data_IF_086763042710
#
_entry.id   IF_086763042710
#
_cell.length_a   1.000
_cell.length_b   1.000
_cell.length_c   1.000
_cell.angle_alpha   90.00
_cell.angle_beta   90.00
_cell.angle_gamma   90.00
#
_symmetry.space_group_name_H-M   'P 1'
#
loop_
_entity.id
_entity.type
_entity.pdbx_description
1 polymer ?
#
# COMPACT_ATOMS: atom_id res chain seq x y z
N UNK A 1 -15.13 16.36 0.56
CA UNK A 1 -14.35 16.32 2.31
C UNK A 1 -15.35 14.62 2.46
N UNK A 2 -13.49 14.01 2.38
CA UNK A 2 -13.94 12.56 3.36
C UNK A 2 -13.61 12.66 4.58
N UNK A 3 -14.40 11.96 5.32
CA UNK A 3 -14.08 11.33 6.35
C UNK A 3 -13.53 9.87 7.03
N UNK A 4 -12.65 9.62 7.25
CA UNK A 4 -11.72 8.59 7.79
C UNK A 4 -11.51 8.24 9.00
N UNK A 5 -12.12 6.71 9.77
CA UNK A 5 -11.52 6.26 10.55
C UNK A 5 -10.14 6.32 10.86
N UNK A 6 -9.81 7.12 12.44
CA UNK A 6 -8.50 6.74 12.40
C UNK A 6 -7.83 5.60 13.51
N UNK A 7 -7.10 4.56 13.03
CA UNK A 7 -6.93 3.79 13.67
C UNK A 7 -5.79 3.88 14.23
N UNK A 8 -5.60 3.60 15.61
CA UNK A 8 -4.04 2.89 15.86
C UNK A 8 -3.34 1.72 15.47
N UNK A 9 -2.62 1.55 14.60
CA UNK A 9 -1.82 0.39 13.88
C UNK A 9 -1.35 -0.42 15.38
N UNK A 10 -1.98 -1.60 15.43
CA UNK A 10 -1.74 -2.39 16.54
C UNK A 10 -0.97 -3.53 15.52
N UNK A 11 0.18 -3.73 15.66
CA UNK A 11 0.40 -4.72 14.79
C UNK A 11 0.25 -6.14 14.95
N UNK A 12 -0.82 -6.83 14.20
CA UNK A 12 -1.66 -7.96 14.73
C UNK A 12 -0.29 -8.91 13.29
N UNK A 13 0.51 -9.68 14.30
CA UNK A 13 1.35 -10.85 14.05
C UNK A 13 -0.05 -12.00 13.83
N UNK A 14 -0.44 -12.01 12.09
CA UNK A 14 -1.28 -13.06 11.87
C UNK A 14 -0.02 -14.08 10.97
N UNK A 15 -0.33 -15.33 11.25
CA UNK A 15 0.32 -16.23 10.37
C UNK A 15 -0.58 -16.13 9.06
N UNK A 16 0.46 -16.42 7.74
CA UNK A 16 -0.88 -16.97 6.92
C UNK A 16 -0.24 -17.62 5.94
N UNK A 17 -0.74 -18.75 6.27
CA UNK A 17 -0.88 -19.80 5.08
C UNK A 17 -0.05 -19.85 3.98
N UNK A 18 1.08 -21.24 3.64
CA UNK A 18 1.54 -21.19 2.63
C UNK A 18 1.20 -21.61 1.14
N UNK A 19 0.29 -21.41 1.19
CA UNK A 19 -0.51 -21.90 0.00
C UNK A 19 -1.36 -21.54 -0.87
N UNK A 20 -0.59 -20.31 -1.57
CA UNK A 20 -1.57 -19.56 -2.62
C UNK A 20 -1.17 -18.77 -3.96
N UNK A 21 -0.49 -19.32 -5.04
CA UNK A 21 0.58 -19.36 -5.93
C UNK A 21 -0.62 -19.41 -7.09
N UNK A 22 -1.47 -18.06 -7.33
CA UNK A 22 -2.16 -17.30 -8.62
C UNK A 22 -1.37 -16.30 -8.99
N UNK A 23 -0.40 -16.74 -9.99
CA UNK A 23 0.31 -15.88 -10.92
C UNK A 23 -1.08 -14.89 -11.44
N UNK A 24 -1.56 -14.00 -11.40
CA UNK A 24 -2.75 -13.18 -11.78
C UNK A 24 -2.00 -12.83 -13.60
N UNK A 25 -2.97 -13.03 -14.36
CA UNK A 25 -2.31 -13.14 -16.17
C UNK A 25 -2.79 -11.55 -16.20
N UNK A 26 -2.63 -10.66 -14.67
CA UNK A 26 -1.72 -9.05 -15.39
C UNK A 26 -0.98 -9.38 -15.27
N UNK A 27 0.19 -10.07 -14.32
CA UNK A 27 1.65 -10.25 -14.26
C UNK A 27 2.60 -10.73 -15.93
N UNK A 28 1.44 -11.32 -16.84
CA UNK A 28 2.17 -11.33 -17.88
C UNK A 28 2.44 -10.48 -19.18
N UNK A 29 1.63 -9.46 -18.93
CA UNK A 29 1.33 -8.19 -19.72
C UNK A 29 2.82 -6.72 -19.15
N UNK A 30 2.88 -7.13 -17.91
CA UNK A 30 3.80 -5.85 -17.15
C UNK A 30 5.65 -5.99 -17.29
N UNK A 31 6.10 -5.33 -18.46
CA UNK A 31 7.42 -5.48 -18.71
C UNK A 31 8.63 -5.14 -17.45
N UNK A 32 9.48 -6.02 -17.04
CA UNK A 32 9.87 -5.60 -15.69
C UNK A 32 10.50 -4.66 -15.88
N UNK A 33 11.06 -3.71 -16.73
CA UNK A 33 11.79 -2.28 -16.87
C UNK A 33 11.09 -1.20 -16.78
N UNK A 34 9.49 -1.80 -16.24
CA UNK A 34 8.62 -0.53 -16.25
C UNK A 34 8.69 -0.24 -14.75
N UNK A 35 9.12 1.62 -14.55
CA UNK A 35 8.44 2.16 -13.28
C UNK A 35 7.30 2.29 -12.80
N UNK A 36 7.24 1.61 -10.89
CA UNK A 36 5.85 2.46 -10.83
C UNK A 36 5.99 3.58 -10.04
N UNK A 37 6.99 3.07 -9.56
CA UNK A 37 7.46 4.54 -8.53
C UNK A 37 7.79 5.94 -9.05
N UNK A 38 7.50 6.75 -8.08
CA UNK A 38 8.47 8.30 -8.45
C UNK A 38 9.47 7.99 -8.87
N UNK A 39 10.23 8.79 -10.29
CA UNK A 39 11.72 9.00 -10.35
C UNK A 39 12.11 7.57 -10.52
N UNK A 40 11.53 6.76 -10.64
CA UNK A 40 12.35 5.14 -10.62
C UNK A 40 12.59 4.74 -9.08
N UNK A 41 11.87 5.13 -8.32
CA UNK A 41 12.58 4.46 -6.68
C UNK A 41 11.98 3.20 -6.78
N UNK A 42 10.96 2.90 -7.46
CA UNK A 42 11.16 1.40 -6.77
C UNK A 42 11.95 0.69 -7.66
N UNK A 43 12.38 0.55 -8.81
CA UNK A 43 13.72 0.65 -9.45
C UNK A 43 14.79 0.20 -8.69
N UNK A 44 15.18 1.12 -8.20
CA UNK A 44 16.46 1.59 -6.99
C UNK A 44 16.04 0.69 -6.02
N UNK A 45 14.97 0.73 -5.27
CA UNK A 45 14.46 -0.29 -4.37
C UNK A 45 15.03 -1.70 -4.35
N UNK A 46 14.22 -2.06 -5.72
CA UNK A 46 14.24 -3.21 -5.90
C UNK A 46 16.14 -3.70 -6.20
N UNK A 47 16.87 -3.41 -6.64
CA UNK A 47 18.26 -3.10 -7.08
C UNK A 47 18.70 -3.32 -5.36
N UNK A 48 18.93 -2.44 -4.45
CA UNK A 48 18.93 -2.43 -3.19
C UNK A 48 18.96 -3.34 -2.30
N UNK A 49 17.71 -3.80 -2.08
CA UNK A 49 16.90 -5.01 -1.67
C UNK A 49 16.91 -6.29 -2.24
N UNK A 50 17.94 -6.90 -2.51
CA UNK A 50 18.09 -8.60 -2.97
C UNK A 50 17.70 -9.20 -2.46
N UNK A 51 16.45 -9.64 -1.12
CA UNK A 51 16.28 -10.54 -0.37
C UNK A 51 14.86 -10.90 -1.35
N UNK A 52 14.45 -11.98 -1.95
CA UNK A 52 13.02 -12.67 -2.03
C UNK A 52 12.07 -12.94 -0.72
N UNK A 53 11.05 -12.66 -1.26
CA UNK A 53 9.93 -13.33 -0.18
C UNK A 53 9.99 -12.02 1.20
N UNK A 54 10.24 -11.14 1.36
CA UNK A 54 10.27 -9.81 2.15
C UNK A 54 9.18 -9.32 2.72
N UNK A 55 8.90 -8.37 3.60
CA UNK A 55 7.59 -7.89 3.78
C UNK A 55 8.14 -6.28 4.03
N UNK A 56 6.47 -5.69 3.15
CA UNK A 56 6.75 -4.01 3.62
C UNK A 56 5.72 -3.95 4.15
N UNK A 57 5.96 -2.20 4.43
CA UNK A 57 4.76 -1.52 5.08
C UNK A 57 4.65 -0.12 3.82
N UNK A 58 3.44 -0.35 2.95
CA UNK A 58 3.24 1.10 2.46
C UNK A 58 2.32 2.12 3.15
N UNK A 59 2.41 3.44 3.05
CA UNK A 59 1.50 4.44 3.73
C UNK A 59 1.15 5.35 2.52
N UNK A 60 0.00 5.62 2.61
CA UNK A 60 -0.38 6.23 1.27
C UNK A 60 -0.28 5.20 0.06
N UNK A 61 -1.09 4.10 -0.18
CA UNK A 61 -0.28 3.13 -0.83
C UNK A 61 -0.99 3.68 -2.20
N UNK A 62 -1.96 4.88 -2.27
CA UNK A 62 -2.90 5.35 -3.56
C UNK A 62 -3.77 3.65 -4.16
N UNK A 63 -3.38 4.02 -5.35
CA UNK A 63 -4.54 2.62 -5.99
C UNK A 63 -3.75 1.39 -6.12
N UNK A 64 -2.77 1.63 -5.61
CA UNK A 64 -1.80 0.41 -5.62
C UNK A 64 -0.59 -0.04 -6.68
N UNK A 65 -0.77 1.19 -7.49
CA UNK A 65 -0.33 1.02 -9.16
C UNK A 65 0.22 2.10 -8.99
N UNK A 66 -0.24 3.55 -9.24
CA UNK A 66 0.04 4.34 -9.17
C UNK A 66 1.19 5.43 -8.28
N UNK A 67 2.83 5.35 -8.79
CA UNK A 67 3.57 5.53 -7.62
C UNK A 67 3.85 4.48 -6.66
N UNK A 68 3.31 3.52 -6.51
CA UNK A 68 3.49 2.31 -5.62
C UNK A 68 5.31 2.14 -6.00
N UNK A 69 6.12 1.96 -4.18
CA UNK A 69 7.23 1.71 -4.11
C UNK A 69 7.44 0.46 -4.19
N UNK A 70 6.48 -0.57 -3.99
CA UNK A 70 6.47 -2.23 -3.50
C UNK A 70 5.85 -3.38 -4.38
N UNK A 71 5.29 -2.43 -5.08
CA UNK A 71 4.28 -3.06 -6.42
C UNK A 71 5.46 -3.99 -7.20
N UNK A 72 6.75 -3.78 -7.47
CA UNK A 72 7.73 -4.34 -8.02
C UNK A 72 8.34 -5.26 -7.38
N UNK A 73 8.18 -5.35 -6.19
CA UNK A 73 8.62 -6.33 -4.96
C UNK A 73 7.50 -7.62 -4.96
N UNK A 74 6.35 -6.82 -5.08
CA UNK A 74 5.83 -7.93 -4.79
C UNK A 74 5.56 -8.67 -5.92
N UNK A 75 5.38 -7.79 -7.31
CA UNK A 75 5.13 -8.35 -8.57
C UNK A 75 6.56 -9.64 -8.75
N UNK A 76 7.59 -9.24 -8.25
CA UNK A 76 8.73 -10.08 -9.21
C UNK A 76 10.07 -10.49 -8.21
N UNK A 77 9.50 -9.98 -6.93
CA UNK A 77 10.47 -10.72 -5.61
C UNK A 77 9.55 -11.42 -4.77
N UNK A 78 8.21 -11.59 -5.27
CA UNK A 78 7.55 -12.19 -3.98
C UNK A 78 7.41 -12.01 -2.82
N UNK A 79 7.49 -10.57 -2.75
CA UNK A 79 7.07 -9.48 -1.04
C UNK A 79 5.52 -9.81 -0.79
N UNK A 80 5.05 -9.77 0.01
CA UNK A 80 3.84 -9.29 1.10
C UNK A 80 3.69 -8.23 1.76
N UNK A 81 2.56 -7.71 1.89
CA UNK A 81 2.67 -6.61 3.05
C UNK A 81 1.48 -5.91 3.35
N UNK A 82 1.33 -5.04 4.26
CA UNK A 82 0.47 -3.71 4.76
C UNK A 82 0.46 -3.08 3.57
N UNK A 83 -0.48 -2.35 3.08
CA UNK A 83 -1.22 -0.89 2.46
C UNK A 83 -2.35 -0.48 3.01
N UNK A 84 -2.18 0.77 3.30
CA UNK A 84 -2.46 1.70 3.84
C UNK A 84 -3.12 2.73 2.99
N UNK A 85 -4.15 3.13 2.59
CA UNK A 85 -5.01 4.33 2.09
C UNK A 85 -5.86 4.56 2.59
N UNK A 86 -5.92 6.00 3.41
CA UNK A 86 -7.07 6.74 4.01
C UNK A 86 -8.42 6.86 3.12
N UNK A 87 -8.39 7.32 2.05
CA UNK A 87 -9.63 7.66 0.97
C UNK A 87 -10.27 6.50 0.68
N UNK A 88 -11.13 6.63 0.75
CA UNK A 88 -12.52 5.27 0.28
C UNK A 88 -12.55 5.38 -1.38
N UNK A 89 -12.36 6.13 -1.84
CA UNK A 89 -12.19 5.54 -3.41
C UNK A 89 -11.28 5.43 -4.01
N UNK A 90 -10.25 6.11 -3.31
CA UNK A 90 -9.08 5.39 -4.11
C UNK A 90 -8.67 3.48 -3.07
N UNK A 91 -8.96 3.65 -2.07
CA UNK A 91 -8.97 1.93 -1.46
C UNK A 91 -9.73 1.12 -2.40
N UNK A 92 -10.84 1.65 -2.88
CA UNK A 92 -11.86 0.92 -3.73
C UNK A 92 -10.72 0.38 -4.92
N UNK A 93 -10.26 1.42 -5.37
CA UNK A 93 -9.29 0.99 -6.55
C UNK A 93 -8.18 0.25 -6.10
N UNK A 94 -7.42 0.55 -4.83
CA UNK A 94 -6.23 -0.60 -4.24
C UNK A 94 -6.83 -1.78 -4.10
N UNK A 95 -8.25 -2.06 -3.81
CA UNK A 95 -8.43 -3.48 -3.58
C UNK A 95 -8.67 -3.65 -4.77
N UNK A 96 -8.92 -3.61 -6.01
CA UNK A 96 -9.16 -3.99 -7.10
C UNK A 96 -7.57 -4.34 -7.84
N UNK A 97 -6.26 -3.64 -7.60
CA UNK A 97 -5.64 -3.69 -7.76
C UNK A 97 -4.51 -4.62 -7.40
N UNK A 98 -4.63 -4.61 -6.12
CA UNK A 98 -3.63 -5.64 -5.37
C UNK A 98 -4.14 -6.87 -4.32
N UNK A 99 -3.41 -7.67 -4.76
CA UNK A 99 -3.86 -8.97 -4.03
C UNK A 99 -3.88 -8.95 -2.65
N UNK A 100 -5.27 -8.90 -2.48
CA UNK A 100 -5.85 -9.55 -0.88
C UNK A 100 -5.05 -10.53 0.34
N UNK A 101 -4.94 -12.06 -0.92
CA UNK A 101 -4.55 -12.92 -0.68
C UNK A 101 -3.24 -12.83 -0.45
N UNK A 102 -2.43 -11.52 -0.86
CA UNK A 102 -0.91 -11.58 -0.45
C UNK A 102 -0.62 -10.38 0.73
N UNK A 103 -1.45 -9.39 0.52
CA UNK A 103 -1.45 -8.08 1.63
C UNK A 103 -2.87 -8.21 2.41
N UNK A 104 -2.29 -7.39 3.18
CA UNK A 104 -3.31 -6.81 4.41
C UNK A 104 -3.86 -5.84 3.50
N UNK A 105 -4.99 -5.43 3.48
CA UNK A 105 -5.24 -3.81 2.85
C UNK A 105 -6.46 -2.84 4.06
N UNK A 106 -5.51 -2.03 4.43
CA UNK A 106 -6.33 -1.30 5.50
C UNK A 106 -6.57 -0.01 5.09
N UNK A 107 -8.36 0.85 5.21
CA UNK A 107 -8.32 1.56 4.96
C UNK A 107 -8.74 2.78 5.81
N UNK A 108 -7.25 3.10 6.42
CA UNK A 108 -7.09 4.28 7.22
C UNK A 108 -5.97 5.32 7.03
N UNK A 109 -5.94 6.20 8.05
CA UNK A 109 -5.19 7.38 8.28
C UNK A 109 -4.54 6.96 9.21
N UNK A 110 -3.06 7.15 8.81
CA UNK A 110 -1.65 7.13 10.37
C UNK A 110 -1.99 8.63 10.70
N UNK A 111 -1.87 8.45 12.08
CA UNK A 111 -1.75 9.96 12.79
C UNK A 111 -0.69 9.49 13.45
N UNK A 112 -0.57 10.52 14.91
CA UNK A 112 0.31 10.35 16.11
C UNK A 112 -0.24 9.41 16.78
N UNK A 113 0.39 8.71 17.97
CA UNK A 113 -0.14 8.12 19.12
C UNK A 113 -1.01 8.19 19.86
N UNK A 114 -0.86 9.94 19.88
CA UNK A 114 -1.67 10.46 20.53
C UNK A 114 -3.09 11.11 20.38
N UNK A 115 -2.87 10.90 19.05
CA UNK A 115 -4.31 11.58 18.73
C UNK A 115 -5.11 11.00 18.90
N UNK A 116 -6.40 12.18 19.67
CA UNK A 116 -7.26 11.57 20.38
C UNK A 116 -8.65 11.46 19.69
N UNK A 117 -9.03 11.38 18.61
CA UNK A 117 -9.88 11.37 17.67
C UNK A 117 -10.71 10.52 16.42
N UNK A 118 -11.39 10.00 16.92
CA UNK A 118 -11.61 8.68 16.17
C UNK A 118 -11.86 8.99 14.90
N UNK A 119 -11.69 10.38 14.28
CA UNK A 119 -11.42 10.51 12.91
C UNK A 119 -10.81 11.74 12.31
N UNK A 120 -9.98 11.60 10.77
CA UNK A 120 -9.31 12.37 10.54
C UNK A 120 -10.16 12.78 9.17
N UNK A 121 -10.45 14.10 8.81
CA UNK A 121 -10.36 15.06 7.60
C UNK A 121 -9.49 15.09 6.82
N UNK A 122 -9.55 15.18 5.69
CA UNK A 122 -8.59 14.64 4.84
C UNK A 122 -9.00 15.86 3.34
N UNK A 123 -8.24 16.56 3.46
CA UNK A 123 -8.51 17.17 1.88
C UNK A 123 -7.36 16.41 0.87
N UNK A 124 -8.85 16.04 -0.16
CA UNK A 124 -8.31 15.11 -1.32
C UNK A 124 -7.96 15.80 -2.46
N UNK A 125 -6.48 15.81 -2.42
CA UNK A 125 -6.02 16.05 -3.51
C UNK A 125 -5.04 14.97 -4.05
N UNK A 126 -6.13 14.30 -4.76
CA UNK A 126 -5.10 12.77 -5.51
C UNK A 126 -4.04 12.70 -4.81
N UNK A 127 -2.11 12.34 -5.18
CA UNK A 127 -1.37 12.17 -4.56
C UNK A 127 -0.51 12.67 -3.45
N UNK A 128 -1.20 13.95 -3.41
CA UNK A 128 -1.12 14.99 -2.11
C UNK A 128 -1.99 15.11 -1.49
N UNK A 129 -2.88 14.23 -1.32
CA UNK A 129 -4.09 14.13 0.09
C UNK A 129 -3.23 14.69 1.47
N UNK A 130 -3.75 15.40 1.72
CA UNK A 130 -3.18 16.53 3.57
C UNK A 130 -4.16 16.09 4.74
N UNK A 131 -4.21 15.35 5.68
CA UNK A 131 -4.59 15.68 6.50
C UNK A 131 -5.07 17.32 6.90
N UNK A 132 -6.17 17.23 7.97
CA UNK A 132 -6.36 18.52 8.31
C UNK A 132 -6.47 18.61 9.71
N UNK A 133 -6.34 19.82 9.82
CA UNK A 133 -6.36 19.67 11.35
C UNK A 133 -5.76 18.97 12.73
N UNK A 134 -4.16 18.26 12.25
CA UNK A 134 -3.28 17.50 12.81
C UNK A 134 -2.12 17.99 13.43
N UNK A 135 -2.91 18.77 14.75
CA UNK A 135 -1.93 19.78 15.67
C UNK A 135 -1.22 18.78 16.21
#
# INVERSE_FOLDING_TARGET
MATVRAHAIHLIRTHIPRTWFTRSRLLAKIKPNRDFGLDGLDTRLAEIVQKERGFFIELGANDGVTQSNTLKLELFKGWKGVLIEPVPRVFARLKKNRSRQRNHLEMAACVSFDFDKDYVEIAFSNLMSTPLNID
#
